data_IF_270315211602
#
_entry.id   IF_270315211602
#
_cell.length_a   1.000
_cell.length_b   1.000
_cell.length_c   1.000
_cell.angle_alpha   90.00
_cell.angle_beta   90.00
_cell.angle_gamma   90.00
#
_symmetry.space_group_name_H-M   'P 1'
#
loop_
_entity.id
_entity.type
_entity.pdbx_description
1 polymer ?
#
# COMPACT_ATOMS: atom_id res chain seq x y z
N UNK A 1 9.77 6.18 18.97
CA UNK A 1 9.05 6.54 18.18
C UNK A 1 7.63 6.83 18.37
N UNK A 2 7.31 7.80 18.22
CA UNK A 2 5.92 8.15 18.72
C UNK A 2 4.86 7.49 17.61
N UNK A 3 3.60 7.12 18.04
CA UNK A 3 2.66 7.12 17.24
C UNK A 3 1.82 8.02 17.22
N UNK A 4 0.88 7.94 16.12
CA UNK A 4 -0.47 9.04 15.86
C UNK A 4 -1.38 8.38 16.98
N UNK A 5 -2.13 9.05 17.38
CA UNK A 5 -3.22 8.91 18.72
C UNK A 5 -4.05 7.66 18.18
N UNK A 6 -4.43 7.87 16.51
CA UNK A 6 -5.71 6.82 15.60
C UNK A 6 -5.01 5.48 16.25
N UNK A 7 -3.41 5.27 16.40
CA UNK A 7 -3.48 3.48 16.42
C UNK A 7 -3.73 3.41 17.32
N UNK A 8 -3.95 3.83 18.64
CA UNK A 8 -4.12 3.52 20.06
C UNK A 8 -5.97 3.16 19.68
N UNK A 9 -6.00 4.25 18.97
CA UNK A 9 -7.69 4.02 19.03
C UNK A 9 -8.12 2.84 18.20
N UNK A 10 -7.36 2.52 17.22
CA UNK A 10 -7.80 1.02 16.38
C UNK A 10 -7.09 0.18 16.92
N UNK A 11 -5.87 -0.06 18.17
CA UNK A 11 -6.15 -0.97 18.76
C UNK A 11 -6.47 -1.43 20.06
N UNK A 12 -7.33 -0.54 20.44
CA UNK A 12 -8.87 -0.48 21.36
C UNK A 12 -9.90 -1.39 20.35
N UNK A 13 -9.96 -0.93 19.62
CA UNK A 13 -11.29 -1.25 18.46
C UNK A 13 -10.81 -2.97 17.97
N UNK A 14 -9.79 -3.09 18.01
CA UNK A 14 -9.41 -4.96 18.05
C UNK A 14 -8.96 -4.67 16.43
N UNK A 15 -8.92 -3.47 15.45
CA UNK A 15 -8.46 -3.75 14.30
C UNK A 15 -6.95 -3.78 14.16
N UNK A 16 -6.30 -3.58 14.92
CA UNK A 16 -4.82 -3.57 15.09
C UNK A 16 -4.56 -4.49 16.58
N UNK A 17 -3.18 -4.75 16.26
CA UNK A 17 -2.91 -5.62 17.67
C UNK A 17 -1.07 -5.00 17.72
N UNK A 18 -0.72 -4.90 18.74
CA UNK A 18 0.76 -4.67 19.38
C UNK A 18 1.05 -6.05 18.43
N UNK A 19 2.74 -5.28 18.05
CA UNK A 19 3.72 -6.03 17.36
C UNK A 19 5.15 -5.52 17.46
N UNK A 20 5.82 -6.13 18.16
CA UNK A 20 7.75 -5.11 17.69
C UNK A 20 7.88 -5.49 16.52
N UNK A 21 8.72 -4.47 16.19
CA UNK A 21 8.97 -4.45 15.16
C UNK A 21 10.32 -5.36 14.97
N UNK A 22 9.91 -6.24 13.63
CA UNK A 22 11.33 -7.64 13.71
C UNK A 22 12.61 -6.64 12.83
N UNK A 23 13.80 -7.09 13.55
CA UNK A 23 14.86 -6.49 12.80
C UNK A 23 14.84 -6.66 11.13
N UNK A 24 14.76 -5.64 10.45
CA UNK A 24 15.05 -5.66 9.06
C UNK A 24 13.81 -6.06 8.05
N UNK A 25 12.51 -6.02 8.79
CA UNK A 25 11.24 -6.02 8.81
C UNK A 25 10.73 -4.97 7.49
N UNK A 26 11.13 -3.75 7.72
CA UNK A 26 11.01 -2.53 7.44
C UNK A 26 11.60 -2.34 5.67
N UNK A 27 12.72 -2.61 5.41
CA UNK A 27 13.39 -2.38 4.91
C UNK A 27 12.67 -3.64 3.93
N UNK A 28 12.77 -4.85 4.63
CA UNK A 28 12.41 -5.61 3.43
C UNK A 28 10.70 -5.63 2.79
N UNK A 29 10.31 -5.29 3.38
CA UNK A 29 8.98 -4.79 2.96
C UNK A 29 9.50 -3.49 1.48
N UNK A 30 9.65 -2.26 1.91
CA UNK A 30 10.19 -1.33 0.86
C UNK A 30 10.96 -1.84 -0.02
N UNK A 31 11.95 -2.89 0.18
CA UNK A 31 12.74 -3.60 -1.21
C UNK A 31 11.79 -4.41 -1.85
N UNK A 32 10.32 -5.00 -1.35
CA UNK A 32 9.64 -5.52 -2.11
C UNK A 32 8.64 -4.69 -2.82
N UNK A 33 7.88 -3.97 -2.32
CA UNK A 33 7.66 -2.06 -2.69
C UNK A 33 8.66 -1.88 -4.42
N UNK A 34 9.82 -1.63 -3.89
CA UNK A 34 10.49 -1.27 -5.30
C UNK A 34 10.24 -2.59 -6.50
N UNK A 35 10.39 -3.85 -5.91
CA UNK A 35 10.65 -4.77 -7.30
C UNK A 35 8.81 -4.57 -7.49
N UNK A 36 7.60 -4.53 -6.82
CA UNK A 36 6.43 -4.39 -7.69
C UNK A 36 6.69 -3.41 -8.13
N UNK A 37 6.76 -1.87 -8.03
CA UNK A 37 7.36 -1.04 -8.83
C UNK A 37 7.12 -0.91 -9.88
N UNK A 38 9.08 -1.83 -10.50
CA UNK A 38 9.62 -2.46 -10.87
C UNK A 38 8.70 -2.59 -12.55
N UNK A 39 8.10 -3.77 -11.72
CA UNK A 39 7.25 -4.68 -12.16
C UNK A 39 5.95 -4.03 -12.88
N UNK A 40 5.67 -3.43 -12.18
CA UNK A 40 4.03 -2.78 -12.78
C UNK A 40 4.35 -1.79 -13.89
N UNK A 41 5.70 -1.11 -13.72
CA UNK A 41 6.43 0.32 -14.72
C UNK A 41 6.24 -0.60 -15.87
N UNK A 42 7.47 -1.66 -15.72
CA UNK A 42 7.44 -2.71 -17.23
C UNK A 42 6.49 -3.34 -17.65
N UNK A 43 5.28 -3.42 -16.71
CA UNK A 43 3.80 -4.06 -17.67
C UNK A 43 3.20 -3.05 -18.30
N UNK A 44 3.27 -1.37 -17.79
CA UNK A 44 2.96 -0.34 -18.53
C UNK A 44 3.36 -0.29 -19.74
N UNK A 45 5.09 -0.34 -19.68
CA UNK A 45 5.51 0.27 -21.08
C UNK A 45 5.26 -1.19 -22.00
N UNK A 46 4.74 -2.55 -21.69
CA UNK A 46 4.81 -3.46 -22.42
C UNK A 46 3.76 -3.34 -23.15
N UNK A 47 2.37 -2.39 -22.91
CA UNK A 47 1.55 -2.39 -23.78
C UNK A 47 0.17 -2.34 -23.27
N UNK A 48 -0.75 -3.76 -23.43
CA UNK A 48 -2.07 -3.53 -22.67
C UNK A 48 -2.63 -4.69 -21.81
N UNK A 49 -1.34 -4.02 -20.68
CA UNK A 49 -1.09 -5.74 -19.40
C UNK A 49 -1.87 -4.56 -18.28
N UNK A 50 -2.91 -3.97 -18.53
CA UNK A 50 -3.34 -3.11 -17.31
C UNK A 50 -3.46 -3.62 -16.21
N UNK A 51 -4.63 -5.03 -15.99
CA UNK A 51 -4.96 -5.83 -14.44
C UNK A 51 -3.11 -6.30 -14.14
N UNK A 52 -2.59 -6.79 -14.39
CA UNK A 52 -1.03 -7.30 -14.08
C UNK A 52 -0.15 -5.90 -13.24
N UNK A 53 -0.41 -4.77 -14.10
CA UNK A 53 0.27 -3.79 -13.78
C UNK A 53 -0.30 -3.06 -12.29
N UNK A 54 -1.70 -3.09 -12.74
CA UNK A 54 -2.94 -2.61 -11.55
C UNK A 54 -2.35 -3.37 -10.13
N UNK A 55 -2.41 -5.16 -10.57
CA UNK A 55 -2.25 -5.83 -9.15
C UNK A 55 -0.60 -5.26 -8.64
N UNK A 56 0.10 -5.27 -9.71
CA UNK A 56 1.75 -4.93 -9.19
C UNK A 56 1.47 -4.06 -8.32
N UNK A 57 1.37 -2.73 -8.90
CA UNK A 57 0.92 -1.85 -7.75
C UNK A 57 -0.07 -1.61 -6.83
N UNK A 58 -0.53 -2.48 -6.50
CA UNK A 58 -1.52 -2.57 -5.34
C UNK A 58 -0.91 -3.46 -4.32
N UNK A 59 -0.17 -4.52 -4.87
CA UNK A 59 0.56 -5.17 -3.85
C UNK A 59 1.78 -4.10 -3.55
N UNK A 60 2.50 -3.59 -4.50
CA UNK A 60 3.67 -2.97 -3.68
C UNK A 60 3.29 -1.62 -2.80
N UNK A 61 1.78 -1.42 -2.93
CA UNK A 61 1.49 -0.13 -2.31
C UNK A 61 1.52 -0.79 -0.76
N UNK A 62 0.35 -2.33 -0.77
CA UNK A 62 0.88 -2.99 0.58
C UNK A 62 1.48 -2.91 1.34
N UNK A 63 2.98 -3.49 0.31
CA UNK A 63 4.07 -3.14 1.07
C UNK A 63 4.63 -2.36 2.18
N UNK A 64 4.35 -0.77 1.13
CA UNK A 64 4.41 0.74 1.98
C UNK A 64 3.58 0.44 3.62
N UNK A 65 2.53 -0.49 3.34
CA UNK A 65 1.40 -0.17 4.01
C UNK A 65 2.27 -0.95 5.32
N UNK A 66 2.69 -2.24 4.66
CA UNK A 66 3.25 -3.47 5.82
C UNK A 66 4.34 -2.35 6.80
N UNK A 67 5.15 -1.81 5.84
CA UNK A 67 6.15 -1.16 6.54
C UNK A 67 5.99 0.37 7.46
N UNK A 68 5.03 0.62 7.30
CA UNK A 68 4.68 1.65 8.02
C UNK A 68 3.93 0.91 9.06
N UNK A 69 3.38 0.23 9.55
CA UNK A 69 2.11 -0.51 10.41
C UNK A 69 3.75 -1.07 11.55
N UNK A 70 4.50 -1.85 10.71
CA UNK A 70 6.02 -2.39 11.04
C UNK A 70 6.81 -1.33 12.08
N UNK A 71 7.15 -0.09 11.61
CA UNK A 71 7.28 1.20 11.78
C UNK A 71 6.56 1.54 13.33
N UNK A 72 5.37 1.62 12.88
CA UNK A 72 4.61 1.66 13.96
C UNK A 72 4.34 0.77 15.32
N UNK A 73 4.98 -0.47 15.12
CA UNK A 73 4.64 -1.77 15.93
C UNK A 73 3.42 -2.25 16.18
N UNK A 74 2.49 -2.19 15.00
CA UNK A 74 1.16 -2.72 14.58
C UNK A 74 1.46 -3.56 13.69
N UNK A 75 0.47 -4.86 13.79
CA UNK A 75 -0.09 -5.57 12.69
C UNK A 75 -2.01 -5.00 12.67
N UNK A 76 -2.11 -5.66 11.20
CA UNK A 76 -3.50 -6.13 11.27
C UNK A 76 -4.28 -7.15 11.67
N UNK A 77 -5.37 -6.93 12.49
CA UNK A 77 -5.96 -8.46 13.25
C UNK A 77 -7.07 -8.42 12.17
N UNK A 78 -7.27 -9.77 11.98
CA UNK A 78 -8.70 -10.30 11.34
C UNK A 78 -8.64 -9.46 9.97
N UNK A 79 -9.46 -8.96 9.15
CA UNK A 79 -9.84 -7.97 8.07
C UNK A 79 -10.09 -6.52 8.44
N UNK A 80 -8.95 -6.11 8.78
CA UNK A 80 -8.39 -4.90 8.77
C UNK A 80 -7.89 -4.16 7.85
N UNK A 81 -7.30 -4.81 6.61
CA UNK A 81 -6.38 -4.28 5.56
C UNK A 81 -7.03 -2.99 5.36
N UNK A 82 -8.28 -2.31 5.19
CA UNK A 82 -8.99 -1.02 4.68
C UNK A 82 -8.68 -0.26 5.11
N UNK A 83 -8.77 -0.31 6.51
CA UNK A 83 -8.16 0.27 7.78
C UNK A 83 -6.84 0.79 7.64
N UNK A 84 -6.40 -0.57 7.37
CA UNK A 84 -4.81 0.02 7.46
C UNK A 84 -4.24 0.63 6.68
N UNK A 85 -5.12 0.62 4.98
CA UNK A 85 -4.75 1.50 4.42
C UNK A 85 -5.01 2.93 4.24
N UNK A 86 -6.05 3.49 4.70
CA UNK A 86 -6.78 4.53 5.16
C UNK A 86 -5.57 5.56 6.35
N UNK A 87 -5.07 4.48 6.89
CA UNK A 87 -4.95 5.02 8.53
C UNK A 87 -3.24 5.68 8.09
N UNK A 88 -2.54 4.43 6.82
CA UNK A 88 -1.42 4.74 6.25
C UNK A 88 -1.33 5.90 5.35
N UNK A 89 -2.43 5.96 4.65
CA UNK A 89 -2.16 7.10 3.38
C UNK A 89 -2.36 8.32 4.40
N UNK A 90 -3.20 8.55 5.13
CA UNK A 90 -3.16 9.42 6.82
C UNK A 90 -1.23 10.33 6.80
N UNK A 91 -0.94 9.17 7.34
CA UNK A 91 0.35 9.04 7.84
C UNK A 91 1.47 9.64 6.59
N UNK A 92 1.17 9.58 5.48
CA UNK A 92 1.51 9.60 3.96
C UNK A 92 1.29 10.98 3.59
N UNK A 93 0.07 11.64 4.32
CA UNK A 93 -0.47 12.51 3.36
C UNK A 93 -1.08 12.75 2.45
N UNK A 94 -1.42 11.48 2.34
CA UNK A 94 -1.98 11.44 0.77
C UNK A 94 -3.45 12.41 0.56
N UNK A 95 -3.22 12.63 -0.48
CA UNK A 95 -4.81 13.29 -1.31
C UNK A 95 -5.71 12.81 -0.90
N UNK A 96 -7.14 13.08 -0.62
CA UNK A 96 -8.14 12.43 -0.94
C UNK A 96 -8.47 11.83 -2.18
N UNK A 97 -8.05 12.22 -2.72
CA UNK A 97 -8.25 11.07 -4.58
C UNK A 97 -7.82 10.38 -4.63
N UNK A 98 -6.04 10.73 -4.03
CA UNK A 98 -5.22 9.47 -4.05
C UNK A 98 -5.82 8.31 -3.06
N UNK A 99 -6.39 8.68 -1.73
CA UNK A 99 -6.95 7.70 -0.47
C UNK A 99 -7.78 6.64 -1.21
N UNK A 100 -8.71 7.44 -2.09
CA UNK A 100 -10.21 7.14 -2.50
C UNK A 100 -9.66 5.87 -3.27
N UNK A 101 -8.26 6.02 -4.39
CA UNK A 101 -7.72 5.39 -5.43
C UNK A 101 -7.47 3.74 -4.76
N UNK A 102 -6.63 4.51 -3.41
CA UNK A 102 -5.51 3.28 -3.18
C UNK A 102 -6.40 2.40 -2.16
N UNK A 103 -7.59 3.05 -1.54
CA UNK A 103 -8.18 2.30 -0.54
C UNK A 103 -9.56 0.85 -1.37
N UNK A 104 -9.85 1.60 -2.82
CA UNK A 104 -10.59 0.85 -3.70
C UNK A 104 -9.76 -0.09 -4.44
N UNK A 105 -8.64 -0.16 -4.66
CA UNK A 105 -7.72 -0.70 -5.27
C UNK A 105 -8.07 -2.36 -4.80
N UNK A 106 -7.98 -2.56 -3.74
CA UNK A 106 -8.27 -3.98 -3.71
C UNK A 106 -8.90 -4.85 -4.21
N UNK A 107 -10.62 -4.14 -3.60
CA UNK A 107 -12.00 -4.42 -4.45
C UNK A 107 -11.71 -4.20 -5.08
N UNK A 108 -11.13 -2.92 -6.70
CA UNK A 108 -11.69 -3.43 -7.89
C UNK A 108 -10.54 -4.35 -8.76
N UNK A 109 -9.43 -4.79 -7.97
CA UNK A 109 -8.57 -5.87 -8.74
C UNK A 109 -9.44 -7.28 -8.49
N UNK A 110 -9.96 -7.31 -7.36
CA UNK A 110 -10.73 -8.49 -6.81
C UNK A 110 -12.35 -9.07 -7.68
N UNK A 111 -13.18 -7.37 -7.96
CA UNK A 111 -14.55 -7.82 -8.19
C UNK A 111 -13.83 -8.49 -10.28
N UNK A 112 -12.56 -7.58 -10.58
CA UNK A 112 -12.14 -7.60 -11.58
C UNK A 112 -11.65 -9.21 -12.37
N UNK A 113 -11.01 -10.03 -11.03
CA UNK A 113 -10.28 -11.14 -11.33
C UNK A 113 -11.10 -11.71 -10.83
N UNK A 114 -12.28 -12.00 -9.76
CA UNK A 114 -13.38 -13.06 -9.60
C UNK A 114 -14.30 -12.92 -9.65
N UNK A 115 -15.20 -12.01 -9.99
CA UNK A 115 -16.32 -11.60 -10.20
C UNK A 115 -16.62 -11.73 -11.56
N UNK A 116 -16.26 -10.04 -11.81
CA UNK A 116 -16.71 -10.21 -13.27
C UNK A 116 -15.63 -9.00 -13.94
N UNK A 117 -14.84 -9.48 -15.18
CA UNK A 117 -14.00 -8.65 -15.43
C UNK A 117 -14.50 -7.68 -16.40
N UNK A 118 -15.22 -7.39 -16.55
CA UNK A 118 -16.02 -6.42 -17.20
C UNK A 118 -16.69 -5.10 -16.30
N UNK A 119 -16.65 -3.62 -15.94
CA UNK A 119 -15.24 -3.62 -16.85
C UNK A 119 -14.09 -3.78 -16.43
N UNK A 120 -12.87 -4.32 -17.58
CA UNK A 120 -11.74 -3.93 -17.16
C UNK A 120 -11.00 -3.19 -16.73
N UNK A 121 -10.02 -3.26 -15.78
CA UNK A 121 -8.65 -2.51 -15.49
C UNK A 121 -8.59 -1.77 -16.81
N UNK A 122 -8.80 -0.06 -16.73
CA UNK A 122 -8.32 0.50 -17.90
C UNK A 122 -6.75 1.08 -17.58
N UNK A 123 -6.23 1.63 -18.61
CA UNK A 123 -5.12 2.06 -18.57
C UNK A 123 -4.91 3.05 -17.55
N UNK A 124 -5.85 4.09 -17.24
CA UNK A 124 -5.67 5.31 -16.39
C UNK A 124 -6.18 4.61 -15.35
N UNK A 125 -6.64 3.56 -14.87
CA UNK A 125 -6.97 3.17 -13.49
C UNK A 125 -5.37 2.84 -13.49
N UNK A 126 -4.56 1.71 -13.86
CA UNK A 126 -3.41 1.09 -13.97
C UNK A 126 -2.68 2.46 -13.61
N UNK A 127 -2.31 3.08 -14.90
CA UNK A 127 -1.24 4.40 -14.32
C UNK A 127 -0.98 4.96 -13.15
N UNK A 128 -2.37 5.26 -12.40
CA UNK A 128 -2.59 6.50 -11.67
C UNK A 128 -2.26 5.54 -10.37
N UNK A 129 -2.67 4.45 -10.03
CA UNK A 129 -1.88 3.38 -9.07
C UNK A 129 -0.64 3.47 -9.18
N UNK A 130 0.16 2.90 -10.59
CA UNK A 130 1.68 2.54 -10.39
C UNK A 130 2.46 4.52 -9.47
N UNK A 131 1.35 5.66 -10.11
CA UNK A 131 2.05 6.48 -9.88
C UNK A 131 1.74 7.20 -8.75
N UNK A 132 0.81 6.70 -7.73
CA UNK A 132 0.70 6.94 -6.50
C UNK A 132 1.97 6.00 -5.77
N UNK A 133 1.98 4.61 -5.97
CA UNK A 133 3.24 4.10 -5.57
C UNK A 133 4.69 4.56 -5.76
N UNK A 134 4.85 5.20 -6.87
CA UNK A 134 6.19 6.21 -7.27
C UNK A 134 6.43 6.82 -6.54
N UNK A 135 5.28 7.57 -6.36
CA UNK A 135 5.26 9.18 -5.28
C UNK A 135 5.41 8.83 -3.93
N UNK A 136 5.04 7.74 -3.45
CA UNK A 136 4.71 7.73 -1.81
C UNK A 136 5.73 6.49 -1.26
N UNK A 137 6.06 5.71 -2.02
CA UNK A 137 7.00 5.10 -1.52
C UNK A 137 8.55 5.98 -0.89
N UNK A 138 9.15 6.77 -1.81
CA UNK A 138 9.93 7.71 -1.31
C UNK A 138 9.62 8.36 0.55
N UNK A 139 8.22 8.78 0.37
CA UNK A 139 7.93 9.20 1.46
C UNK A 139 7.96 8.04 2.71
N UNK A 140 7.24 7.37 2.21
CA UNK A 140 7.37 6.30 3.19
C UNK A 140 8.55 5.56 3.82
N UNK A 141 9.63 5.49 3.08
CA UNK A 141 11.43 5.94 3.16
C UNK A 141 12.05 6.78 4.59
N UNK A 142 11.69 8.01 4.13
CA UNK A 142 11.94 9.10 5.04
C UNK A 142 10.91 9.11 6.63
N UNK A 143 9.49 8.81 6.37
CA UNK A 143 8.97 8.38 7.25
C UNK A 143 9.64 7.57 8.65
N UNK A 144 9.98 6.34 7.82
CA UNK A 144 10.21 4.87 8.50
C UNK A 144 12.11 5.43 8.63
N UNK A 145 12.85 6.30 8.36
CA UNK A 145 13.92 6.32 8.43
C UNK A 145 15.33 5.38 7.44
N UNK A 146 14.62 4.42 6.89
CA UNK A 146 15.06 3.34 6.05
C UNK A 146 16.09 3.55 4.95
N UNK A 147 16.35 4.98 4.42
CA UNK A 147 16.23 5.30 2.80
C UNK A 147 17.46 4.90 2.62
N UNK A 148 18.61 5.65 3.59
CA UNK A 148 19.83 5.79 3.23
C UNK A 148 20.58 4.49 3.68
N UNK A 149 20.13 3.47 3.88
CA UNK A 149 21.14 2.47 4.43
C UNK A 149 21.19 1.24 3.25
#
# INVERSE_FOLDING_TARGET
MTRPVEYSNLIKAKVFVEKAAAPGAIGAYLKNADAFLEAAQQLLSAGDIYLPAFSAAYEGFFQVVQAVLEFYEVRIKDAGRNAAIQRVCADLKMHSTEIKLATDAHGRRNDTSYISPIPPISKAEAKALVDILRKYLPVARTLTQTASV
#
